data_IF_219698623377
#
_entry.id   IF_219698623377
#
_cell.length_a   1.000
_cell.length_b   1.000
_cell.length_c   1.000
_cell.angle_alpha   90.00
_cell.angle_beta   90.00
_cell.angle_gamma   90.00
#
_symmetry.space_group_name_H-M   'P 1'
#
loop_
_entity.id
_entity.type
_entity.pdbx_description
1 polymer ?
#
# COMPACT_ATOMS: atom_id res chain seq x y z
N UNK A 1 -15.21 -25.01 3.78
CA UNK A 1 -15.15 -23.88 3.73
C UNK A 1 -13.71 -23.05 3.88
N UNK A 2 -12.58 -23.33 3.15
CA UNK A 2 -11.45 -22.87 4.09
C UNK A 2 -10.59 -21.52 3.01
N UNK A 3 -9.85 -20.71 3.39
CA UNK A 3 -10.02 -19.21 3.18
C UNK A 3 -8.35 -19.68 2.08
N UNK A 4 -8.21 -19.08 1.02
CA UNK A 4 -6.71 -19.19 0.43
C UNK A 4 -6.27 -18.16 0.60
N UNK A 5 -4.67 -18.70 0.69
CA UNK A 5 -3.87 -17.35 0.69
C UNK A 5 -3.39 -16.70 -0.27
N UNK A 6 -3.04 -15.13 -0.23
CA UNK A 6 -3.09 -14.28 -1.43
C UNK A 6 -2.17 -13.96 -1.62
N UNK A 7 -1.58 -14.12 -2.84
CA UNK A 7 -0.23 -14.13 -3.56
C UNK A 7 0.20 -13.09 -4.24
N UNK A 8 1.81 -12.65 -4.71
CA UNK A 8 2.27 -11.27 -5.61
C UNK A 8 3.01 -12.47 -6.57
N UNK A 9 2.77 -12.09 -7.94
CA UNK A 9 3.36 -12.73 -9.22
C UNK A 9 5.06 -12.63 -9.51
N UNK A 10 5.69 -13.06 -10.30
CA UNK A 10 7.22 -12.45 -10.81
C UNK A 10 6.89 -12.00 -12.28
N UNK A 11 8.16 -10.88 -12.09
CA UNK A 11 8.20 -9.79 -13.55
C UNK A 11 9.38 -11.15 -14.71
N UNK A 12 8.48 -10.31 -15.76
CA UNK A 12 9.28 -11.12 -17.08
C UNK A 12 10.91 -10.70 -17.19
N UNK A 13 11.91 -11.41 -16.97
CA UNK A 13 13.17 -10.81 -17.42
C UNK A 13 12.58 -10.07 -18.53
N UNK A 14 13.27 -9.37 -18.93
CA UNK A 14 14.01 -8.77 -20.65
C UNK A 14 14.98 -7.89 -20.63
N UNK A 15 15.89 -8.08 -21.47
CA UNK A 15 17.31 -8.27 -21.60
C UNK A 15 17.99 -6.71 -21.02
N UNK A 16 18.79 -6.36 -19.99
CA UNK A 16 19.72 -5.55 -19.60
C UNK A 16 20.93 -4.78 -20.43
N UNK A 17 20.62 -4.49 -21.66
CA UNK A 17 21.81 -3.99 -21.81
C UNK A 17 21.13 -2.51 -22.45
N UNK A 18 21.48 -1.49 -22.04
CA UNK A 18 21.14 -0.15 -22.28
C UNK A 18 20.70 0.27 -20.68
N UNK A 19 21.56 0.15 -20.03
CA UNK A 19 21.20 1.44 -18.35
C UNK A 19 22.65 1.78 -18.06
N UNK A 20 23.11 2.71 -18.63
CA UNK A 20 23.81 4.07 -18.12
C UNK A 20 23.35 5.50 -18.70
N UNK A 21 22.21 5.74 -17.71
CA UNK A 21 21.93 7.30 -18.08
C UNK A 21 20.35 7.27 -16.91
N UNK A 22 20.38 7.70 -15.68
CA UNK A 22 19.58 8.73 -14.46
C UNK A 22 18.32 8.22 -15.31
N UNK A 23 16.80 7.94 -14.34
CA UNK A 23 15.51 7.70 -14.62
C UNK A 23 15.43 7.73 -13.42
N UNK A 24 14.25 8.80 -12.95
CA UNK A 24 13.80 8.74 -11.31
C UNK A 24 12.94 7.76 -10.70
N UNK A 25 12.49 7.45 -9.49
CA UNK A 25 11.85 6.47 -8.77
C UNK A 25 10.73 6.33 -9.54
N UNK A 26 10.32 5.39 -10.62
CA UNK A 26 8.69 5.00 -11.17
C UNK A 26 8.73 4.03 -10.18
N UNK A 27 7.52 4.46 -10.10
CA UNK A 27 6.52 3.46 -9.15
C UNK A 27 5.92 2.16 -9.53
N UNK A 28 6.36 1.11 -8.78
CA UNK A 28 6.30 -0.70 -9.83
C UNK A 28 4.85 -0.79 -8.87
N UNK A 29 3.46 -0.71 -9.17
CA UNK A 29 2.61 -1.70 -8.80
C UNK A 29 2.53 -2.66 -9.38
N UNK A 30 2.52 -4.01 -8.75
CA UNK A 30 1.65 -5.11 -8.53
C UNK A 30 0.49 -5.73 -8.15
N UNK A 31 -0.27 -6.03 -8.92
CA UNK A 31 -1.50 -6.80 -8.57
C UNK A 31 -2.08 -8.15 -8.75
N UNK A 32 -2.78 -9.00 -7.75
CA UNK A 32 -2.84 -10.18 -8.23
C UNK A 32 -4.36 -10.64 -8.19
N UNK A 33 -4.64 -11.20 -8.97
CA UNK A 33 -6.57 -11.90 -8.90
C UNK A 33 -6.80 -13.08 -8.16
N UNK A 34 -7.74 -13.32 -7.49
CA UNK A 34 -8.43 -14.45 -7.10
C UNK A 34 -10.00 -14.30 -7.35
N UNK A 35 -10.74 -14.97 -8.28
CA UNK A 35 -11.99 -14.73 -8.41
C UNK A 35 -12.69 -15.50 -7.24
N UNK A 36 -13.58 -14.90 -6.44
CA UNK A 36 -14.65 -15.17 -5.29
C UNK A 36 -16.09 -14.35 -6.11
N UNK A 37 -16.95 -15.22 -5.86
CA UNK A 37 -18.73 -14.36 -6.01
C UNK A 37 -18.83 -13.13 -5.00
N UNK A 38 -19.93 -12.43 -5.80
CA UNK A 38 -20.13 -11.52 -5.28
C UNK A 38 -21.13 -11.63 -3.68
N UNK A 39 -20.31 -10.75 -2.70
CA UNK A 39 -21.27 -10.13 -1.72
C UNK A 39 -21.27 -8.41 -1.47
N UNK A 40 -22.96 -7.92 -0.84
CA UNK A 40 -23.01 -7.15 -1.80
C UNK A 40 -22.51 -5.35 -0.80
N UNK A 41 -22.50 -4.48 -1.35
CA UNK A 41 -22.14 -2.92 -1.21
C UNK A 41 -22.71 -2.86 0.02
N UNK A 42 -22.13 -2.48 1.13
CA UNK A 42 -21.93 -1.49 1.78
C UNK A 42 -21.48 -1.79 3.16
N UNK A 43 -20.34 -1.24 3.34
CA UNK A 43 -19.41 -0.32 4.71
C UNK A 43 -18.55 0.81 3.58
N UNK A 44 -18.59 2.05 3.46
CA UNK A 44 -17.68 3.22 3.15
C UNK A 44 -17.66 4.20 4.23
N UNK A 45 -17.50 3.07 5.60
CA UNK A 45 -17.16 3.72 7.05
C UNK A 45 -16.79 4.73 7.07
N UNK A 46 -15.15 5.09 6.51
CA UNK A 46 -14.57 6.61 6.67
C UNK A 46 -13.99 7.22 5.37
N UNK A 47 -14.35 8.81 5.88
CA UNK A 47 -14.45 9.62 4.85
C UNK A 47 -12.75 10.11 4.50
N UNK A 48 -12.40 10.02 2.94
CA UNK A 48 -11.35 10.16 2.90
C UNK A 48 -10.43 11.21 2.92
N UNK A 49 -11.08 12.33 2.94
CA UNK A 49 -10.85 14.05 3.02
C UNK A 49 -10.72 14.14 4.05
N UNK A 50 -11.28 13.76 5.32
CA UNK A 50 -11.02 13.53 6.75
C UNK A 50 -9.82 12.32 7.29
N UNK A 51 -9.61 11.56 6.78
CA UNK A 51 -8.54 11.01 6.59
C UNK A 51 -6.96 11.23 6.08
N UNK A 52 -7.17 12.08 5.47
CA UNK A 52 -5.89 12.83 4.59
C UNK A 52 -5.83 14.47 5.17
N UNK A 53 -6.54 14.69 5.71
CA UNK A 53 -6.46 15.96 7.17
C UNK A 53 -5.78 15.60 8.29
N UNK A 54 -6.38 14.64 8.55
CA UNK A 54 -6.22 13.39 10.06
C UNK A 54 -4.27 13.18 9.80
N UNK A 55 -4.02 12.42 8.46
CA UNK A 55 -2.64 12.18 8.23
C UNK A 55 -1.91 13.37 7.70
N UNK A 56 -2.37 14.28 7.39
CA UNK A 56 -1.39 16.02 6.88
C UNK A 56 -1.02 15.88 8.60
N UNK A 57 -1.98 16.56 9.28
CA UNK A 57 -1.81 17.01 11.19
C UNK A 57 -0.85 16.04 11.92
N UNK A 58 -1.16 14.90 11.75
CA UNK A 58 0.07 13.77 12.30
C UNK A 58 1.29 14.15 11.98
N UNK A 59 1.29 14.20 10.66
CA UNK A 59 2.80 14.41 10.14
C UNK A 59 3.93 15.84 10.61
N UNK A 60 2.48 16.84 10.25
CA UNK A 60 3.53 18.14 10.91
C UNK A 60 3.67 17.89 12.49
N UNK A 61 2.69 17.41 13.23
CA UNK A 61 2.51 17.25 14.31
C UNK A 61 4.18 16.32 15.35
N UNK A 62 4.19 15.36 14.27
CA UNK A 62 5.39 14.67 14.26
C UNK A 62 6.60 15.34 13.97
N UNK A 63 6.49 15.56 12.95
CA UNK A 63 8.38 16.28 12.40
C UNK A 63 8.40 17.91 12.94
N UNK A 64 7.61 18.32 13.81
CA UNK A 64 7.87 19.29 14.83
C UNK A 64 8.41 20.47 13.25
N UNK A 65 7.04 20.55 12.33
CA UNK A 65 6.77 21.88 11.52
C UNK A 65 7.86 21.51 10.24
N UNK A 66 8.41 20.61 10.51
CA UNK A 66 9.48 20.28 8.81
C UNK A 66 8.56 19.64 7.53
N UNK A 67 9.04 19.93 6.66
CA UNK A 67 8.08 19.54 5.34
C UNK A 67 8.01 18.55 5.35
N UNK A 68 7.07 18.00 4.96
CA UNK A 68 6.03 16.92 4.81
C UNK A 68 5.83 16.63 3.37
N UNK A 69 6.19 15.11 3.40
CA UNK A 69 6.40 14.57 1.56
C UNK A 69 4.96 14.04 1.48
N UNK A 70 4.67 13.63 0.47
CA UNK A 70 3.33 13.24 -0.21
C UNK A 70 2.31 13.75 0.01
N UNK A 71 1.43 13.74 -0.92
CA UNK A 71 0.56 14.68 -1.28
C UNK A 71 -0.91 13.60 -2.37
N UNK A 72 -0.34 12.54 -2.74
CA UNK A 72 -1.12 12.23 -3.54
C UNK A 72 -2.61 12.07 -3.16
N UNK A 73 -3.26 12.27 -1.97
CA UNK A 73 -4.53 12.39 -1.94
C UNK A 73 -5.09 13.64 -2.66
N UNK A 74 -4.19 15.00 -3.18
CA UNK A 74 -4.49 15.92 -3.41
C UNK A 74 -4.44 16.07 -5.50
N UNK A 75 -4.13 15.32 -6.22
CA UNK A 75 -4.20 15.13 -7.35
C UNK A 75 -4.44 13.67 -7.76
N UNK A 76 -6.02 14.69 -8.36
CA UNK A 76 -7.00 14.13 -8.72
C UNK A 76 -7.01 12.80 -9.78
N UNK A 77 -5.54 13.09 -10.73
CA UNK A 77 -5.58 12.06 -11.63
C UNK A 77 -5.33 10.61 -10.93
N UNK A 78 -4.29 11.06 -9.86
CA UNK A 78 -3.61 9.87 -9.10
C UNK A 78 -5.25 8.73 -8.18
N UNK A 79 -5.83 9.88 -8.07
CA UNK A 79 -7.14 8.80 -7.06
C UNK A 79 -7.89 8.69 -8.20
N UNK A 80 -8.23 9.14 -8.90
CA UNK A 80 -9.43 8.39 -10.07
C UNK A 80 -8.69 7.49 -10.71
N UNK A 81 -7.65 6.77 -10.76
CA UNK A 81 -6.15 5.75 -11.25
C UNK A 81 -6.46 5.33 -10.26
N UNK A 82 -6.45 5.16 -8.59
CA UNK A 82 -6.59 4.19 -7.59
C UNK A 82 -8.48 3.45 -7.92
N UNK A 83 -8.81 4.78 -7.81
CA UNK A 83 -10.41 4.05 -8.07
C UNK A 83 -10.65 3.26 -8.53
N UNK A 84 -10.35 3.52 -10.10
CA UNK A 84 -10.53 2.25 -11.04
C UNK A 84 -10.11 1.37 -11.06
N UNK A 85 -8.50 1.05 -10.54
CA UNK A 85 -7.67 -0.05 -10.53
C UNK A 85 -8.42 -0.78 -9.31
N UNK A 86 -8.96 -0.13 -8.02
CA UNK A 86 -9.26 -1.12 -7.19
C UNK A 86 -10.40 -1.59 -7.17
N UNK A 87 -11.50 -1.25 -7.98
CA UNK A 87 -12.88 -1.51 -8.50
C UNK A 87 -12.70 -2.55 -9.30
N UNK A 88 -11.93 -2.26 -10.12
CA UNK A 88 -12.33 -3.40 -11.46
C UNK A 88 -11.31 -4.59 -11.18
N UNK A 89 -9.99 -4.19 -10.39
CA UNK A 89 -9.49 -5.67 -9.84
C UNK A 89 -10.07 -6.20 -8.81
N UNK A 90 -10.93 -5.68 -8.11
CA UNK A 90 -11.36 -6.03 -6.53
C UNK A 90 -10.35 -6.85 -5.58
N UNK A 91 -9.20 -5.76 -5.85
CA UNK A 91 -8.14 -6.09 -5.03
C UNK A 91 -8.21 -6.41 -3.51
N UNK A 92 -8.24 -7.51 -3.29
CA UNK A 92 -7.51 -7.99 -1.78
C UNK A 92 -6.63 -7.93 -1.25
N UNK A 93 -5.39 -7.45 -2.22
CA UNK A 93 -4.24 -7.09 -1.25
C UNK A 93 -3.30 -5.93 -2.37
N UNK A 94 -2.63 -4.87 -1.30
CA UNK A 94 -2.23 -3.45 -2.62
C UNK A 94 -1.24 -3.51 -1.93
N UNK A 95 0.05 -3.61 -2.87
CA UNK A 95 1.47 -3.46 -2.55
C UNK A 95 2.04 -2.66 -2.65
N UNK A 96 2.42 -1.35 -2.43
CA UNK A 96 3.22 -0.12 -2.58
C UNK A 96 4.69 0.46 -1.97
N UNK A 97 5.40 0.36 -2.54
CA UNK A 97 6.69 1.27 -2.00
C UNK A 97 6.65 2.77 -2.07
N UNK A 98 6.81 3.22 -0.84
CA UNK A 98 6.82 4.78 -0.58
C UNK A 98 5.31 5.11 0.11
N UNK A 99 5.00 4.35 1.65
CA UNK A 99 4.12 4.37 2.35
C UNK A 99 4.26 6.03 2.73
N UNK A 100 5.09 6.97 2.92
CA UNK A 100 5.16 8.39 3.34
C UNK A 100 4.28 8.63 4.00
N UNK A 101 3.61 9.58 3.78
CA UNK A 101 2.37 10.21 4.57
C UNK A 101 0.78 9.31 4.96
N UNK A 102 0.86 8.16 3.99
CA UNK A 102 -0.07 7.07 3.61
C UNK A 102 -1.72 7.52 3.02
N UNK A 103 -1.13 9.19 2.42
CA UNK A 103 -2.58 9.08 1.22
C UNK A 103 -3.05 8.06 0.32
N UNK A 104 -2.04 7.85 -0.07
CA UNK A 104 -2.35 6.82 -1.23
C UNK A 104 -2.86 5.36 -1.07
N UNK A 105 -2.12 5.29 0.62
CA UNK A 105 -2.68 3.66 1.26
C UNK A 105 -4.48 4.28 1.25
N UNK A 106 -4.60 5.53 1.77
CA UNK A 106 -6.22 5.91 2.22
C UNK A 106 -7.29 5.61 1.32
N UNK A 107 -6.31 6.11 0.00
CA UNK A 107 -7.05 6.12 -1.17
C UNK A 107 -7.34 4.79 -2.05
N UNK A 108 -6.25 3.89 -1.65
CA UNK A 108 -6.58 2.17 -2.19
C UNK A 108 -7.69 2.03 -1.19
N UNK A 109 -7.76 1.93 -0.21
CA UNK A 109 -8.45 0.78 0.76
C UNK A 109 -9.67 1.35 0.91
N UNK A 110 -10.12 2.72 0.49
CA UNK A 110 -11.34 3.03 0.26
C UNK A 110 -12.00 2.90 -0.63
N UNK A 111 -11.11 2.55 -1.85
CA UNK A 111 -12.07 2.12 -2.98
C UNK A 111 -11.32 0.85 -3.66
N UNK A 112 -11.17 0.17 -2.45
CA UNK A 112 -11.21 -1.41 -1.99
C UNK A 112 -12.49 -2.16 -1.50
N UNK A 113 -12.61 -3.66 -1.75
CA UNK A 113 -13.52 -4.31 -0.57
C UNK A 113 -13.00 -4.01 0.93
N UNK A 114 -13.83 -4.33 1.71
CA UNK A 114 -13.67 -3.79 3.30
C UNK A 114 -12.86 -4.91 3.90
N UNK A 115 -12.20 -6.04 3.27
CA UNK A 115 -11.28 -7.05 3.72
C UNK A 115 -9.99 -6.31 2.85
N UNK A 116 -9.96 -5.42 2.13
CA UNK A 116 -8.84 -5.36 1.71
C UNK A 116 -7.72 -4.97 2.67
N UNK A 117 -6.43 -5.30 1.92
CA UNK A 117 -5.26 -4.98 2.47
C UNK A 117 -4.19 -4.11 2.24
N UNK A 118 -3.31 -2.86 2.46
CA UNK A 118 -2.69 -2.48 2.18
C UNK A 118 -1.00 -3.06 3.20
N UNK A 119 -0.15 -3.42 1.83
CA UNK A 119 1.00 -3.90 2.12
C UNK A 119 2.44 -2.50 2.06
N UNK A 120 2.50 -1.89 2.70
CA UNK A 120 3.62 -0.91 2.67
C UNK A 120 5.24 -1.30 2.77
N UNK A 121 6.58 -0.55 1.74
CA UNK A 121 7.77 -0.80 2.13
C UNK A 121 7.90 1.06 2.26
N UNK A 122 8.62 1.33 2.86
CA UNK A 122 9.41 2.42 3.21
C UNK A 122 10.25 2.69 4.42
N UNK A 123 11.22 3.71 3.87
CA UNK A 123 12.40 3.79 4.24
C UNK A 123 12.13 4.48 5.88
N UNK A 124 11.02 4.84 6.25
CA UNK A 124 10.87 5.35 7.59
C UNK A 124 11.39 6.39 7.98
N UNK A 125 11.91 6.23 9.57
CA UNK A 125 12.70 7.19 10.23
C UNK A 125 14.48 7.26 9.66
N UNK A 126 14.53 6.60 8.36
CA UNK A 126 15.77 6.72 8.06
C UNK A 126 15.53 8.29 7.08
N UNK A 127 14.45 8.87 6.97
CA UNK A 127 13.91 10.00 5.89
C UNK A 127 13.21 10.85 6.59
N UNK A 128 12.27 10.73 7.61
CA UNK A 128 10.96 10.91 8.17
C UNK A 128 10.54 10.23 9.37
N UNK A 129 9.91 10.51 10.43
CA UNK A 129 9.64 10.31 11.27
C UNK A 129 8.51 9.36 11.46
N UNK A 130 7.30 10.44 10.59
CA UNK A 130 5.61 10.39 10.53
C UNK A 130 5.39 9.12 9.88
N UNK A 131 6.15 8.40 9.03
CA UNK A 131 5.34 7.40 8.65
C UNK A 131 5.11 6.38 9.35
N UNK A 132 5.83 5.92 10.40
CA UNK A 132 5.21 4.88 11.31
C UNK A 132 4.23 5.67 12.44
N UNK A 133 3.88 6.59 12.48
CA UNK A 133 2.73 7.03 13.54
C UNK A 133 2.09 7.08 12.31
N UNK A 134 1.96 7.39 11.41
CA UNK A 134 0.66 7.61 10.10
C UNK A 134 0.31 6.65 10.00
N UNK A 135 1.27 4.88 9.76
CA UNK A 135 0.49 4.13 9.54
C UNK A 135 -0.12 3.15 10.66
N UNK A 136 0.32 3.90 11.73
CA UNK A 136 -0.73 3.45 13.13
C UNK A 136 -1.87 3.99 13.21
N UNK A 137 -1.42 5.59 12.89
CA UNK A 137 -3.00 6.42 12.98
C UNK A 137 -3.91 5.66 11.34
N UNK A 138 -3.50 5.21 10.25
CA UNK A 138 -4.32 4.75 10.10
C UNK A 138 -5.08 3.89 10.27
N UNK A 139 -4.81 2.61 10.45
CA UNK A 139 -5.48 1.75 11.26
C UNK A 139 -6.17 2.07 12.08
N UNK A 140 -6.07 2.75 12.82
CA UNK A 140 -7.54 3.49 14.16
C UNK A 140 -8.34 4.17 13.04
N UNK A 141 -8.02 5.06 11.63
CA UNK A 141 -8.79 5.69 11.19
C UNK A 141 -9.88 4.96 10.40
N UNK A 142 -9.41 3.67 9.91
CA UNK A 142 -9.73 3.16 9.01
C UNK A 142 -10.71 1.75 9.64
N UNK A 143 -10.10 1.15 10.91
CA UNK A 143 -10.74 0.37 11.15
C UNK A 143 -10.03 -0.71 10.62
N UNK A 144 -9.74 -1.73 12.12
CA UNK A 144 -8.93 -2.94 11.80
C UNK A 144 -7.48 -2.80 11.85
N UNK A 145 -6.91 -4.40 11.29
CA UNK A 145 -5.59 -4.26 11.21
C UNK A 145 -5.61 -4.44 9.59
N UNK A 146 -5.54 -3.38 8.65
CA UNK A 146 -5.61 -3.53 7.58
C UNK A 146 -4.07 -3.03 6.77
N UNK A 147 -3.54 -2.24 7.48
CA UNK A 147 -2.26 -1.37 6.97
C UNK A 147 -1.20 -1.93 7.72
N UNK A 148 -0.09 -2.49 7.33
CA UNK A 148 0.70 -2.99 7.28
C UNK A 148 2.00 -2.40 6.89
N UNK A 149 2.92 -1.52 6.94
CA UNK A 149 4.27 -1.31 6.60
C UNK A 149 5.70 -2.00 6.98
N UNK A 150 6.35 -2.29 6.94
CA UNK A 150 7.66 -2.58 6.85
C UNK A 150 8.84 -1.46 6.56
N UNK A 151 9.18 -1.43 7.67
CA UNK A 151 10.01 0.27 7.44
C UNK A 151 11.34 -0.80 7.26
N UNK A 152 12.24 0.29 6.74
CA UNK A 152 13.52 -0.21 5.75
C UNK A 152 14.00 0.27 4.58
N UNK A 153 15.07 -0.60 4.35
CA UNK A 153 15.47 0.20 2.79
C UNK A 153 14.92 -1.47 1.91
N UNK A 154 13.87 -0.78 0.93
CA UNK A 154 12.99 -1.75 0.19
C UNK A 154 13.27 -2.70 -0.67
N UNK A 155 15.11 -2.50 -1.02
CA UNK A 155 15.84 -3.03 -1.49
C UNK A 155 16.37 -4.31 -0.83
N UNK A 156 16.14 -4.40 0.37
CA UNK A 156 16.51 -5.56 1.18
C UNK A 156 15.36 -6.07 1.73
N UNK A 157 13.94 -4.98 2.13
CA UNK A 157 12.68 -5.36 2.79
C UNK A 157 11.70 -6.19 1.86
N UNK A 158 12.13 -5.68 0.66
CA UNK A 158 11.18 -6.63 -0.34
C UNK A 158 11.37 -7.78 -0.58
N UNK A 159 12.56 -8.08 -0.93
CA UNK A 159 12.83 -9.32 -1.30
C UNK A 159 13.04 -10.28 -0.39
N UNK A 160 13.01 -10.40 1.09
CA UNK A 160 12.76 -11.01 2.05
C UNK A 160 11.30 -11.53 1.83
N UNK A 161 10.27 -9.92 2.14
CA UNK A 161 8.74 -10.31 2.09
C UNK A 161 8.25 -11.05 1.22
N UNK A 162 9.07 -11.31 -0.22
CA UNK A 162 8.74 -11.91 -0.65
C UNK A 162 8.95 -13.53 -0.80
N UNK A 163 9.93 -13.62 -0.03
CA UNK A 163 10.54 -15.39 0.04
C UNK A 163 9.62 -15.71 1.19
N UNK A 164 9.17 -15.08 2.31
CA UNK A 164 8.37 -15.28 3.67
C UNK A 164 6.80 -16.24 2.65
N UNK A 165 6.73 -14.99 2.23
CA UNK A 165 5.55 -15.14 1.82
C UNK A 165 5.07 -16.50 0.43
N UNK A 166 5.87 -17.12 -0.43
CA UNK A 166 6.30 -18.19 -1.04
C UNK A 166 6.45 -19.30 -0.02
N UNK A 167 7.02 -19.04 1.36
CA UNK A 167 7.58 -20.29 2.06
C UNK A 167 6.04 -20.78 2.16
N UNK A 168 5.00 -19.40 2.99
CA UNK A 168 3.66 -20.18 3.82
C UNK A 168 3.11 -20.94 2.62
N UNK A 169 2.87 -19.87 1.94
CA UNK A 169 2.02 -20.81 0.67
C UNK A 169 2.34 -22.23 0.81
N UNK A 170 3.45 -22.82 0.50
CA UNK A 170 4.19 -24.15 -0.10
C UNK A 170 4.09 -24.85 1.48
N UNK A 171 3.68 -24.27 2.71
CA UNK A 171 3.54 -24.96 3.49
C UNK A 171 1.98 -25.68 3.68
N UNK A 172 1.12 -24.43 3.06
CA UNK A 172 -0.19 -24.79 3.33
C UNK A 172 -0.65 -25.72 2.27
N UNK A 173 0.09 -26.23 1.35
CA UNK A 173 -0.23 -27.08 -0.15
C UNK A 173 0.42 -28.88 0.43
N UNK A 174 1.16 -28.85 1.24
CA UNK A 174 1.27 -29.48 2.41
C UNK A 174 0.36 -30.58 2.98
#
# INVERSE_FOLDING_TARGET
MTPHPTRCPRAAQQDLSWASRWIPALLLIFLVHVRTSASQRADRTFSLVRIHRQLEINAHRVERGAKIEGRSGQIAAQIRTHTRLATERKAKSICETGFNAGHSAASWLKNSDHDARYLGFDAGRMFHRYPEANAKLLNKLIGGDRVRVTFGDSTKTLPVFVKEEKNKINKIKK
#
